data_IF_703104013252
#
_entry.id   IF_703104013252
#
_cell.length_a   1.000
_cell.length_b   1.000
_cell.length_c   1.000
_cell.angle_alpha   90.00
_cell.angle_beta   90.00
_cell.angle_gamma   90.00
#
_symmetry.space_group_name_H-M   'P 1'
#
loop_
_entity.id
_entity.type
_entity.pdbx_description
1 polymer ?
#
# COMPACT_ATOMS: atom_id res chain seq x y z
N UNK A 1 -28.47 -39.35 6.26
CA UNK A 1 -27.16 -38.84 5.34
C UNK A 1 -27.19 -38.58 4.18
N UNK A 2 -26.94 -38.24 3.18
CA UNK A 2 -27.17 -37.73 1.35
C UNK A 2 -28.30 -38.30 0.91
N UNK A 3 -29.41 -36.84 0.54
CA UNK A 3 -29.25 -35.90 -0.28
C UNK A 3 -29.14 -36.75 -1.95
N UNK A 4 -29.95 -36.64 -2.77
CA UNK A 4 -29.91 -36.58 -4.08
C UNK A 4 -31.03 -36.29 -4.67
N UNK A 5 -31.01 -35.08 -5.69
CA UNK A 5 -32.03 -34.91 -7.25
C UNK A 5 -33.00 -35.22 -6.98
N UNK A 6 -33.72 -33.33 -6.76
CA UNK A 6 -35.05 -33.40 -7.59
C UNK A 6 -34.28 -32.05 -8.78
N UNK A 7 -35.09 -32.83 -10.11
CA UNK A 7 -35.30 -31.80 -10.80
C UNK A 7 -36.05 -30.74 -10.97
N UNK A 8 -35.65 -28.85 -10.90
CA UNK A 8 -36.04 -27.93 -10.78
C UNK A 8 -35.91 -27.24 -11.56
N UNK A 9 -36.63 -27.45 -12.94
CA UNK A 9 -36.67 -26.31 -14.22
C UNK A 9 -37.76 -25.53 -13.50
N UNK A 10 -37.19 -24.46 -13.03
CA UNK A 10 -37.86 -22.76 -12.71
C UNK A 10 -38.07 -22.31 -13.78
N UNK A 11 -38.94 -21.92 -14.07
CA UNK A 11 -39.44 -21.09 -15.50
C UNK A 11 -39.08 -19.76 -15.13
N UNK A 12 -39.20 -19.01 -16.26
CA UNK A 12 -38.33 -17.55 -16.43
C UNK A 12 -39.44 -16.86 -15.74
N UNK A 13 -39.16 -16.11 -14.97
CA UNK A 13 -39.91 -14.68 -14.30
C UNK A 13 -40.07 -13.75 -15.30
N UNK A 14 -41.30 -13.58 -15.85
CA UNK A 14 -42.20 -12.44 -16.28
C UNK A 14 -42.14 -11.87 -15.63
N UNK A 15 -41.80 -9.99 -15.69
CA UNK A 15 -42.09 -8.85 -14.64
C UNK A 15 -41.60 -8.92 -13.46
N UNK A 16 -40.74 -7.60 -13.50
CA UNK A 16 -40.38 -6.72 -12.83
C UNK A 16 -38.84 -6.13 -12.99
N UNK A 17 -39.59 -5.33 -14.14
CA UNK A 17 -38.09 -4.41 -14.32
C UNK A 17 -38.64 -3.38 -14.21
N UNK A 18 -38.02 -2.58 -12.86
CA UNK A 18 -37.68 -1.23 -12.70
C UNK A 18 -37.34 -0.72 -11.21
N UNK A 19 -36.61 -1.04 -10.75
CA UNK A 19 -36.04 -0.83 -9.05
C UNK A 19 -35.00 -1.32 -8.59
N UNK A 20 -33.85 -2.50 -9.30
CA UNK A 20 -32.62 -2.62 -9.27
C UNK A 20 -31.48 -1.96 -8.86
N UNK A 21 -31.70 -0.96 -10.49
CA UNK A 21 -30.68 -0.13 -10.61
C UNK A 21 -29.99 0.37 -10.27
N UNK A 22 -30.57 1.46 -9.40
CA UNK A 22 -30.13 2.76 -8.56
C UNK A 22 -29.20 2.38 -7.57
N UNK A 23 -28.97 1.61 -7.20
CA UNK A 23 -27.90 1.04 -5.84
C UNK A 23 -26.71 0.73 -6.95
N UNK A 24 -26.26 -0.08 -8.07
CA UNK A 24 -25.66 -0.62 -8.30
C UNK A 24 -24.09 0.48 -9.49
N UNK A 25 -25.30 1.43 -9.97
CA UNK A 25 -24.08 2.57 -10.03
C UNK A 25 -23.26 3.43 -9.35
N UNK A 26 -23.82 3.38 -8.04
CA UNK A 26 -23.24 4.66 -6.85
C UNK A 26 -21.86 3.85 -6.55
N UNK A 27 -22.42 2.37 -6.09
CA UNK A 27 -21.51 1.40 -5.23
C UNK A 27 -20.04 1.23 -6.98
N UNK A 28 -20.33 1.33 -8.24
CA UNK A 28 -19.27 1.53 -9.10
C UNK A 28 -18.24 2.72 -9.65
N UNK A 29 -19.25 3.46 -9.41
CA UNK A 29 -18.98 5.24 -9.21
C UNK A 29 -17.76 5.55 -7.87
N UNK A 30 -18.03 4.35 -6.78
CA UNK A 30 -16.99 4.53 -5.52
C UNK A 30 -15.78 3.85 -5.59
N UNK A 31 -16.29 2.56 -6.56
CA UNK A 31 -15.05 1.77 -6.92
C UNK A 31 -13.85 2.42 -8.02
N UNK A 32 -14.14 3.38 -8.71
CA UNK A 32 -13.64 4.02 -9.89
C UNK A 32 -12.97 4.63 -9.38
N UNK A 33 -12.60 5.77 -8.18
CA UNK A 33 -12.13 6.20 -6.98
C UNK A 33 -11.30 5.61 -5.95
N UNK A 34 -11.52 4.32 -5.72
CA UNK A 34 -10.68 3.87 -4.67
C UNK A 34 -9.75 3.15 -5.01
N UNK A 35 -8.70 3.81 -6.08
CA UNK A 35 -7.61 2.95 -6.44
C UNK A 35 -6.68 2.71 -5.75
N UNK A 36 -5.73 1.20 -5.62
CA UNK A 36 -5.09 0.82 -4.96
C UNK A 36 -3.82 1.71 -4.89
N UNK A 37 -3.38 2.14 -3.94
CA UNK A 37 -2.14 2.76 -4.12
C UNK A 37 -0.82 2.48 -3.74
N UNK A 38 -0.13 2.70 -4.22
CA UNK A 38 1.51 1.67 -4.48
C UNK A 38 2.46 2.25 -3.41
N UNK A 39 2.40 0.58 -2.71
CA UNK A 39 3.13 1.24 -0.70
C UNK A 39 4.24 0.77 -1.44
N UNK A 40 5.57 1.79 -0.70
CA UNK A 40 6.87 1.20 -0.60
C UNK A 40 7.27 1.80 0.65
N UNK A 41 8.76 1.17 0.76
CA UNK A 41 9.26 1.36 2.36
C UNK A 41 9.96 2.30 2.10
N UNK A 42 10.30 3.34 3.78
CA UNK A 42 10.95 4.00 3.79
C UNK A 42 12.50 3.76 4.21
N UNK A 43 13.25 4.10 3.73
CA UNK A 43 14.50 4.60 3.80
C UNK A 43 15.39 4.37 4.83
N UNK A 44 14.76 4.87 5.83
CA UNK A 44 15.36 4.94 7.08
C UNK A 44 14.81 4.04 7.81
N UNK A 45 13.00 4.03 8.29
CA UNK A 45 12.77 3.18 9.53
C UNK A 45 12.02 1.97 8.88
N UNK A 46 11.88 1.72 7.37
CA UNK A 46 11.52 0.52 7.00
C UNK A 46 9.76 0.68 6.80
N UNK A 47 9.20 1.68 7.32
CA UNK A 47 7.81 1.56 7.15
C UNK A 47 7.21 1.82 5.93
N UNK A 48 6.06 1.43 5.68
CA UNK A 48 5.55 0.97 4.61
C UNK A 48 4.79 2.73 4.48
N UNK A 49 4.86 3.04 3.30
CA UNK A 49 4.21 4.61 3.13
C UNK A 49 3.72 4.58 1.40
N UNK A 50 2.47 5.48 1.37
CA UNK A 50 2.12 5.60 -0.07
C UNK A 50 3.40 5.79 -0.74
N UNK A 51 3.15 5.29 -2.19
CA UNK A 51 4.54 6.34 -2.79
C UNK A 51 4.34 7.74 -3.17
N UNK A 52 3.34 7.86 -3.65
CA UNK A 52 2.59 9.97 -3.44
C UNK A 52 2.86 10.48 -2.54
N UNK A 53 3.40 9.95 -0.94
CA UNK A 53 3.20 10.95 -0.02
C UNK A 53 4.79 10.70 0.61
N UNK A 54 6.05 10.02 -0.57
CA UNK A 54 6.94 10.13 0.23
C UNK A 54 8.12 11.44 -0.10
N UNK A 55 8.39 11.67 0.92
CA UNK A 55 9.28 12.88 0.76
C UNK A 55 10.98 12.18 0.33
N UNK A 56 11.68 12.71 -0.32
CA UNK A 56 12.85 13.02 -1.32
C UNK A 56 14.33 13.34 -0.13
N UNK A 57 14.92 12.30 0.02
CA UNK A 57 16.43 12.84 0.74
C UNK A 57 17.53 12.59 0.10
N UNK A 58 18.14 13.12 -0.15
CA UNK A 58 19.38 12.89 -0.81
C UNK A 58 20.49 12.52 0.04
N UNK A 59 21.01 11.09 0.06
CA UNK A 59 22.12 10.42 0.70
C UNK A 59 22.71 9.39 -0.07
N UNK A 60 24.22 10.07 0.50
CA UNK A 60 25.65 9.30 -0.65
C UNK A 60 25.08 9.88 -2.32
N UNK A 61 25.03 10.80 -2.48
CA UNK A 61 24.25 11.32 -4.03
C UNK A 61 23.30 10.76 -4.28
N UNK A 62 22.50 10.21 -4.00
CA UNK A 62 22.19 9.08 -4.50
C UNK A 62 20.26 9.82 -3.99
N UNK A 63 18.79 9.72 -4.70
CA UNK A 63 18.17 10.03 -4.30
C UNK A 63 17.16 8.94 -3.22
N UNK A 64 16.50 8.89 -2.09
CA UNK A 64 16.15 8.34 -1.22
C UNK A 64 14.80 8.15 -0.72
N UNK A 65 13.29 7.44 -0.67
CA UNK A 65 12.50 8.19 -0.52
C UNK A 65 12.26 7.84 0.95
N UNK A 66 11.52 8.79 1.62
CA UNK A 66 11.32 8.62 3.39
C UNK A 66 9.99 9.09 3.87
N UNK A 67 8.94 8.49 4.91
CA UNK A 67 8.29 8.78 5.11
C UNK A 67 7.47 10.01 5.77
N UNK A 68 8.13 10.64 6.45
CA UNK A 68 7.93 11.67 7.33
C UNK A 68 9.16 12.60 7.15
N UNK A 69 9.24 14.14 7.74
CA UNK A 69 10.23 15.11 7.70
C UNK A 69 11.27 15.02 8.73
N UNK A 70 11.03 14.03 9.59
CA UNK A 70 11.59 13.41 10.57
C UNK A 70 12.31 12.60 9.66
N UNK A 71 12.23 11.56 9.42
CA UNK A 71 12.97 10.47 9.10
C UNK A 71 14.38 11.48 7.58
N UNK A 72 13.64 12.29 7.24
CA UNK A 72 14.42 13.48 5.71
C UNK A 72 15.30 14.27 7.25
N UNK A 73 14.88 14.67 8.27
CA UNK A 73 16.06 15.53 9.15
C UNK A 73 17.01 14.46 9.42
N UNK A 74 16.83 13.22 9.74
CA UNK A 74 17.59 12.23 10.41
C UNK A 74 18.57 12.21 9.18
N UNK A 75 18.15 11.87 8.35
CA UNK A 75 19.43 11.45 7.02
C UNK A 75 19.90 12.75 6.90
N UNK A 76 19.55 13.91 6.37
CA UNK A 76 20.16 15.00 6.49
C UNK A 76 21.63 15.15 7.46
N UNK A 77 20.66 15.19 8.50
CA UNK A 77 21.84 14.96 9.54
C UNK A 77 22.96 14.18 9.57
N UNK A 78 22.71 12.96 9.22
CA UNK A 78 23.66 11.83 9.13
C UNK A 78 24.62 12.25 8.03
N UNK A 79 23.97 12.58 6.80
CA UNK A 79 24.74 13.33 5.88
C UNK A 79 25.98 14.32 6.35
N UNK A 80 25.53 15.09 6.92
CA UNK A 80 25.94 16.91 7.72
C UNK A 80 26.71 16.48 8.34
N UNK A 81 26.81 15.33 9.22
CA UNK A 81 28.10 15.08 10.38
C UNK A 81 29.35 13.92 9.56
N UNK A 82 29.24 13.42 8.18
CA UNK A 82 29.80 12.37 7.81
C UNK A 82 29.45 11.01 8.52
N UNK A 83 28.29 10.93 8.71
CA UNK A 83 28.17 9.70 9.37
C UNK A 83 27.62 8.30 8.45
N UNK A 84 27.47 8.64 7.00
CA UNK A 84 27.06 7.69 6.09
C UNK A 84 27.37 6.45 6.53
N UNK A 85 28.29 5.90 6.29
CA UNK A 85 29.16 4.67 6.98
C UNK A 85 28.54 3.93 8.00
N UNK A 86 29.05 4.71 8.86
CA UNK A 86 28.46 4.44 10.36
C UNK A 86 26.86 3.81 10.34
N UNK A 87 26.07 4.48 9.74
CA UNK A 87 24.56 4.37 9.64
C UNK A 87 24.19 3.08 8.68
N UNK A 88 25.10 2.89 7.64
CA UNK A 88 24.50 2.02 6.65
C UNK A 88 25.01 0.45 7.29
N UNK A 89 25.80 0.74 8.16
CA UNK A 89 26.34 -0.58 9.27
C UNK A 89 25.14 -0.97 9.86
N UNK A 90 25.23 0.04 10.77
CA UNK A 90 24.38 0.01 11.65
C UNK A 90 22.56 -1.26 11.21
N UNK A 91 22.29 -0.23 10.13
CA UNK A 91 21.01 -0.62 9.56
C UNK A 91 21.65 -2.23 8.64
N UNK A 92 22.79 -2.33 8.32
CA UNK A 92 23.17 -3.95 7.63
C UNK A 92 22.71 -4.79 8.90
N UNK A 93 23.27 -4.73 9.95
CA UNK A 93 23.10 -5.21 11.38
C UNK A 93 21.76 -5.32 11.97
N UNK A 94 21.16 -4.28 11.88
CA UNK A 94 19.28 -4.34 11.81
C UNK A 94 18.76 -5.84 11.21
N UNK A 95 19.08 -5.71 9.93
CA UNK A 95 18.54 -6.91 9.06
C UNK A 95 18.95 -8.18 9.81
N UNK A 96 20.32 -8.50 10.21
CA UNK A 96 20.64 -9.78 10.53
C UNK A 96 20.33 -9.82 11.71
N UNK A 97 19.84 -9.43 12.59
CA UNK A 97 19.15 -9.65 14.02
C UNK A 97 17.86 -10.34 13.85
N UNK A 98 17.29 -10.19 13.08
CA UNK A 98 15.89 -11.22 12.78
C UNK A 98 16.30 -12.71 11.72
N UNK A 99 17.07 -12.78 12.59
CA UNK A 99 16.88 -14.60 11.96
C UNK A 99 16.87 -15.57 13.16
#
# INVERSE_FOLDING_TARGET
MFVNMRKFQIIPPHLESSMAFAFSTLVNAISATLQPQEKILCFHCNDKMRKKNALIASFNGASHPVCCHGCLAVLNTIVSNGLTEQYLQAKANEAVVTL
#
